data_IF_398087483734
#
_entry.id   IF_398087483734
#
_cell.length_a   1.000
_cell.length_b   1.000
_cell.length_c   1.000
_cell.angle_alpha   90.00
_cell.angle_beta   90.00
_cell.angle_gamma   90.00
#
_symmetry.space_group_name_H-M   'P 1'
#
loop_
_entity.id
_entity.type
_entity.pdbx_description
1 polymer ?
#
# COMPACT_ATOMS: atom_id res chain seq x y z
N UNK A 1 -0.22 0.42 11.59
CA UNK A 1 0.74 -0.49 12.06
C UNK A 1 1.19 -1.42 11.65
N UNK A 2 2.69 -2.04 11.43
CA UNK A 2 3.26 -2.47 10.36
C UNK A 2 2.43 -4.23 9.89
N UNK A 3 1.88 -4.46 10.76
CA UNK A 3 1.55 -5.85 10.50
C UNK A 3 0.28 -5.45 9.80
N UNK A 4 -0.88 -4.50 9.82
CA UNK A 4 -1.84 -4.45 9.71
C UNK A 4 -1.52 -3.87 8.10
N UNK A 5 -0.93 -2.92 7.68
CA UNK A 5 -0.14 -2.45 6.38
C UNK A 5 0.29 -3.59 5.46
N UNK A 6 0.67 -4.64 6.14
CA UNK A 6 1.47 -5.75 5.06
C UNK A 6 -0.04 -6.82 5.14
N UNK A 7 -0.65 -6.62 5.99
CA UNK A 7 -1.94 -7.61 5.65
C UNK A 7 -2.55 -7.05 4.46
N UNK A 8 -3.10 -5.59 4.02
CA UNK A 8 -3.15 -4.88 3.66
C UNK A 8 -3.14 -4.99 2.28
N UNK A 9 -1.23 -4.91 2.03
CA UNK A 9 -0.70 -5.07 0.81
C UNK A 9 -1.02 -6.48 0.28
N UNK A 10 -0.60 -7.46 1.22
CA UNK A 10 -1.31 -8.72 0.72
C UNK A 10 -2.78 -9.52 0.14
N UNK A 11 -3.12 -8.34 0.40
CA UNK A 11 -5.04 -8.54 0.19
C UNK A 11 -5.14 -8.23 -1.08
N UNK A 12 -4.18 -6.92 -1.28
CA UNK A 12 -4.26 -6.34 -2.59
C UNK A 12 -3.18 -7.11 -3.99
N UNK A 13 -2.88 -7.89 -3.82
CA UNK A 13 -1.82 -8.31 -4.54
C UNK A 13 -2.22 -9.14 -5.80
N UNK A 14 -3.71 -9.58 -5.79
CA UNK A 14 -4.37 -10.33 -6.97
C UNK A 14 -4.85 -9.19 -7.66
N UNK A 15 -4.67 -7.98 -7.27
CA UNK A 15 -5.36 -6.69 -8.45
C UNK A 15 -3.86 -5.44 -8.63
N UNK A 16 -3.08 -5.72 -8.38
CA UNK A 16 -1.89 -4.66 -8.37
C UNK A 16 -0.90 -5.55 -9.02
N UNK A 17 -0.22 -5.06 -9.90
CA UNK A 17 0.97 -5.30 -10.88
C UNK A 17 1.83 -5.08 -10.23
N UNK A 18 2.13 -3.77 -10.00
CA UNK A 18 3.37 -3.64 -8.71
C UNK A 18 2.73 -2.11 -7.84
N UNK A 19 3.32 -1.79 -7.11
CA UNK A 19 3.07 -0.94 -5.88
C UNK A 19 4.44 -0.52 -5.74
N UNK A 20 4.37 1.16 -5.57
CA UNK A 20 6.03 1.85 -5.34
C UNK A 20 5.74 2.92 -4.80
N UNK A 21 6.31 3.35 -3.33
CA UNK A 21 5.88 4.56 -2.36
C UNK A 21 6.41 4.64 -1.13
N UNK A 22 6.19 5.15 -0.36
CA UNK A 22 6.75 6.11 0.73
C UNK A 22 5.11 5.74 1.79
N UNK A 23 6.05 4.81 3.09
CA UNK A 23 4.96 5.32 3.89
C UNK A 23 5.16 5.26 5.10
N UNK A 24 4.61 6.31 6.51
CA UNK A 24 4.78 6.13 7.35
C UNK A 24 3.73 5.29 8.64
N UNK A 25 4.80 4.59 8.87
CA UNK A 25 4.32 3.50 10.16
C UNK A 25 4.71 3.94 11.62
N UNK A 26 4.32 3.49 12.11
CA UNK A 26 4.74 3.51 13.58
C UNK A 26 6.45 3.30 13.87
N UNK A 27 7.27 2.45 13.44
CA UNK A 27 8.43 2.60 13.38
C UNK A 27 9.20 3.40 12.72
N UNK A 28 8.42 4.38 11.58
CA UNK A 28 9.21 5.32 10.80
C UNK A 28 8.50 5.43 9.60
N UNK A 29 9.49 6.06 8.70
CA UNK A 29 9.26 5.74 7.36
C UNK A 29 9.46 4.72 6.41
N UNK A 30 8.89 4.35 5.55
CA UNK A 30 9.54 2.93 5.26
C UNK A 30 9.16 2.99 3.48
N UNK A 31 10.12 2.43 3.05
CA UNK A 31 9.99 2.51 1.20
C UNK A 31 9.18 1.14 1.05
N UNK A 32 7.97 1.38 -0.01
CA UNK A 32 7.22 0.13 0.03
C UNK A 32 7.56 0.13 -1.87
N UNK A 33 8.21 -1.25 -1.98
CA UNK A 33 8.32 -2.22 -3.37
C UNK A 33 7.74 -3.46 -3.12
N UNK A 34 6.69 -3.81 -4.06
CA UNK A 34 5.96 -4.91 -4.14
C UNK A 34 5.65 -5.06 -5.66
N UNK A 35 6.44 -6.29 -6.04
CA UNK A 35 6.53 -6.62 -7.52
C UNK A 35 5.84 -7.89 -7.65
N UNK A 36 5.65 -8.53 -8.49
CA UNK A 36 4.68 -10.25 -8.22
C UNK A 36 3.97 -10.31 -6.57
N UNK A 37 4.73 -11.36 -6.08
CA UNK A 37 4.00 -12.07 -5.01
C UNK A 37 5.46 -11.51 -4.22
N UNK A 38 6.22 -10.88 -4.15
CA UNK A 38 7.14 -10.13 -3.44
C UNK A 38 6.75 -8.43 -2.60
N UNK A 39 6.58 -8.28 -0.98
CA UNK A 39 6.54 -7.32 -0.41
C UNK A 39 8.14 -6.81 0.06
N UNK A 40 8.58 -6.08 -0.05
CA UNK A 40 9.20 -5.48 0.65
C UNK A 40 9.35 -3.79 1.20
N UNK A 41 9.59 -4.14 2.19
CA UNK A 41 9.52 -2.52 3.13
C UNK A 41 10.92 -2.85 3.99
N UNK A 42 11.38 -1.51 3.33
CA UNK A 42 12.81 -0.67 3.74
C UNK A 42 12.44 0.46 4.43
N UNK A 43 13.66 0.37 5.72
CA UNK A 43 13.59 1.58 6.56
C UNK A 43 14.39 2.56 5.13
N UNK A 44 13.91 3.84 5.52
CA UNK A 44 14.46 4.92 4.81
C UNK A 44 14.52 6.33 5.39
N UNK A 45 15.70 7.01 5.15
CA UNK A 45 15.88 8.17 5.48
C UNK A 45 15.05 9.44 4.74
N UNK A 46 14.59 8.90 3.85
CA UNK A 46 13.51 10.31 2.75
C UNK A 46 12.32 10.27 3.90
N UNK A 47 11.95 11.17 3.85
CA UNK A 47 10.81 11.85 4.52
C UNK A 47 9.80 12.49 3.59
N UNK A 48 9.07 12.45 3.13
CA UNK A 48 8.21 13.21 2.33
C UNK A 48 7.17 13.69 2.89
N UNK A 49 6.39 14.63 2.51
CA UNK A 49 5.33 15.37 3.49
C UNK A 49 4.02 14.45 3.65
N UNK A 50 3.91 13.85 2.75
CA UNK A 50 2.87 12.49 3.19
C UNK A 50 2.60 11.30 2.72
N UNK A 51 2.21 10.31 3.11
CA UNK A 51 2.57 9.00 2.79
C UNK A 51 1.49 8.63 1.26
N UNK A 52 2.56 8.19 0.23
CA UNK A 52 2.32 8.03 -0.57
C UNK A 52 2.29 6.33 -1.22
N UNK A 53 1.27 6.28 -2.05
CA UNK A 53 1.67 4.71 -2.94
C UNK A 53 0.92 4.98 -4.13
N UNK A 54 1.70 4.47 -5.06
CA UNK A 54 1.76 4.24 -6.73
C UNK A 54 1.12 2.82 -7.25
N UNK A 55 -0.07 2.27 -7.07
CA UNK A 55 -0.70 0.85 -7.10
C UNK A 55 -0.58 1.14 -8.85
N UNK A 56 -0.17 0.01 -9.19
CA UNK A 56 -0.34 -0.20 -10.78
C UNK A 56 -1.04 -1.28 -11.11
N UNK A 57 -2.88 -1.59 -11.97
CA UNK A 57 -2.98 -2.55 -12.01
C UNK A 57 -3.59 -2.41 -13.26
N UNK A 58 -3.87 -3.91 -13.79
CA UNK A 58 -4.62 -4.23 -15.31
C UNK A 58 -6.11 -4.12 -15.07
N UNK A 59 -6.43 -4.64 -13.69
CA UNK A 59 -8.19 -4.92 -13.31
C UNK A 59 -9.18 -3.28 -13.87
N UNK A 60 -8.38 -2.14 -13.42
CA UNK A 60 -9.27 -1.32 -13.70
C UNK A 60 -10.21 -1.12 -12.35
N UNK A 61 -11.36 -0.32 -12.53
CA UNK A 61 -12.47 -0.91 -10.89
C UNK A 61 -12.71 -1.59 -10.18
N UNK A 62 -12.56 -2.90 -10.98
CA UNK A 62 -12.84 -3.99 -10.07
C UNK A 62 -11.54 -3.62 -8.54
N UNK A 63 -10.22 -3.64 -9.55
CA UNK A 63 -9.17 -2.96 -8.46
C UNK A 63 -9.25 -1.96 -7.40
N UNK A 64 -9.92 -0.89 -8.46
CA UNK A 64 -10.06 -0.23 -7.54
C UNK A 64 -10.84 0.04 -5.93
N UNK A 65 -12.33 -0.97 -6.23
CA UNK A 65 -13.44 -1.13 -5.14
C UNK A 65 -12.31 -1.96 -4.50
N UNK A 66 -11.72 -3.36 -4.59
CA UNK A 66 -10.59 -4.03 -3.52
C UNK A 66 -9.95 -3.53 -2.80
N UNK A 67 -9.16 -2.51 -3.64
CA UNK A 67 -8.48 -1.56 -2.58
C UNK A 67 -9.05 -0.97 -1.41
N UNK A 68 -10.11 0.00 -1.83
CA UNK A 68 -10.61 0.42 -0.82
C UNK A 68 -11.37 -0.15 0.27
N UNK A 69 -11.94 -1.54 -0.20
CA UNK A 69 -12.48 -2.32 0.89
C UNK A 69 -11.39 -3.05 1.50
N UNK A 70 -10.31 -3.63 1.27
CA UNK A 70 -9.00 -4.31 1.83
C UNK A 70 -8.65 -3.16 3.01
N UNK A 71 -8.49 -1.77 2.20
CA UNK A 71 -8.16 -0.52 3.32
C UNK A 71 -9.10 -0.40 4.39
N UNK A 72 -10.33 -0.28 4.52
CA UNK A 72 -11.35 -0.50 5.56
C UNK A 72 -11.55 -1.49 6.13
N UNK A 73 -11.22 -2.44 5.85
CA UNK A 73 -10.57 -3.59 7.01
C UNK A 73 -9.56 -3.53 7.34
N UNK A 74 -8.55 -2.89 6.72
CA UNK A 74 -7.24 -3.14 7.76
C UNK A 74 -7.09 -1.55 8.68
N UNK A 75 -7.55 -0.54 8.31
CA UNK A 75 -7.28 0.53 8.86
C UNK A 75 -9.04 1.21 8.84
N UNK A 76 -8.57 2.24 10.33
CA UNK A 76 -10.14 2.79 10.60
C UNK A 76 -10.33 4.53 9.92
N UNK A 77 -9.31 4.75 9.20
CA UNK A 77 -9.19 6.30 8.80
C UNK A 77 -8.85 6.17 6.94
N UNK A 78 -9.60 7.40 6.75
CA UNK A 78 -9.84 6.82 5.49
C UNK A 78 -9.08 7.33 4.23
N UNK A 79 -8.94 6.30 3.11
CA UNK A 79 -8.25 6.30 1.88
C UNK A 79 -8.28 7.48 1.28
N UNK A 80 -7.42 8.55 0.11
CA UNK A 80 -7.86 8.88 -0.64
C UNK A 80 -6.79 8.28 -1.98
N UNK A 81 -7.72 8.08 -3.14
CA UNK A 81 -6.80 7.42 -4.58
C UNK A 81 -7.87 8.58 -5.65
N UNK A 82 -6.10 9.03 -6.55
CA UNK A 82 -6.17 9.79 -7.37
C UNK A 82 -6.43 8.93 -8.39
#
# INVERSE_FOLDING_TARGET
EEAAFRRFLQNILPWALRIKGFFRLDSGWKKIDVSGMQIQLADTTIKPESSELVIISQKGLPALMQIYEQWDRCFSVPIELE
#
